data_IF_582487659268
#
_entry.id   IF_582487659268
#
_cell.length_a   1.000
_cell.length_b   1.000
_cell.length_c   1.000
_cell.angle_alpha   90.00
_cell.angle_beta   90.00
_cell.angle_gamma   90.00
#
_symmetry.space_group_name_H-M   'P 1'
#
loop_
_entity.id
_entity.type
_entity.pdbx_description
1 polymer ?
#
# COMPACT_ATOMS: atom_id res chain seq x y z
N UNK A 1 10.62 16.74 6.74
CA UNK A 1 8.87 17.23 6.59
C UNK A 1 8.37 17.81 7.58
N UNK A 2 7.77 19.23 7.20
CA UNK A 2 6.89 20.33 7.98
C UNK A 2 5.59 19.35 7.56
N UNK A 3 4.36 20.35 8.75
CA UNK A 3 3.06 19.55 8.61
C UNK A 3 2.34 20.03 7.66
N UNK A 4 2.68 20.13 6.71
CA UNK A 4 2.08 20.42 5.34
C UNK A 4 2.51 18.96 4.48
N UNK A 5 3.25 18.25 4.85
CA UNK A 5 3.59 17.29 4.04
C UNK A 5 2.58 16.31 4.12
N UNK A 6 2.24 15.26 2.84
CA UNK A 6 1.26 14.30 2.63
C UNK A 6 1.91 13.24 3.46
N UNK A 7 1.56 12.26 3.98
CA UNK A 7 2.38 11.01 4.94
C UNK A 7 2.34 10.04 4.02
N UNK A 8 1.41 10.12 3.62
CA UNK A 8 1.00 8.70 2.12
C UNK A 8 1.78 8.95 0.87
N UNK A 9 1.87 10.51 0.21
CA UNK A 9 2.36 10.16 -0.78
C UNK A 9 3.61 10.85 -0.93
N UNK A 10 3.96 10.91 0.56
CA UNK A 10 5.92 10.49 0.84
C UNK A 10 6.31 9.24 1.54
N UNK A 11 5.47 8.56 1.73
CA UNK A 11 5.75 7.01 1.88
C UNK A 11 5.63 5.85 0.39
N UNK A 12 4.72 6.64 -0.48
CA UNK A 12 4.76 6.53 -1.62
C UNK A 12 6.08 6.54 -2.62
N UNK A 13 6.66 7.91 -2.79
CA UNK A 13 7.29 8.11 -3.21
C UNK A 13 8.75 7.53 -3.02
N UNK A 14 9.21 7.09 -1.62
CA UNK A 14 10.16 6.29 -1.40
C UNK A 14 10.28 4.80 -1.34
N UNK A 15 8.66 4.30 -1.49
CA UNK A 15 8.51 2.59 -1.90
C UNK A 15 8.59 2.57 -3.02
N UNK A 16 8.51 3.63 -3.87
CA UNK A 16 8.34 3.54 -5.46
C UNK A 16 9.80 3.81 -5.84
N UNK A 17 10.31 4.67 -5.34
CA UNK A 17 12.03 4.60 -5.70
C UNK A 17 12.49 2.96 -5.14
N UNK A 18 12.52 2.37 -4.25
CA UNK A 18 12.89 1.14 -4.00
C UNK A 18 12.74 -0.33 -5.07
N UNK A 19 11.18 0.29 -5.89
CA UNK A 19 10.44 -0.97 -7.01
C UNK A 19 11.27 -0.92 -7.87
N UNK A 20 11.70 0.22 -8.54
CA UNK A 20 12.43 0.84 -9.68
C UNK A 20 13.84 0.65 -9.37
N UNK A 21 14.46 0.61 -8.30
CA UNK A 21 15.94 0.22 -8.07
C UNK A 21 16.03 -1.10 -7.73
N UNK A 22 14.95 -1.47 -7.54
CA UNK A 22 14.93 -3.39 -7.16
C UNK A 22 15.41 -4.14 -8.67
N UNK A 23 17.04 -4.70 -8.12
CA UNK A 23 17.74 -5.19 -9.18
C UNK A 23 17.01 -6.59 -9.87
N UNK A 24 15.82 -6.77 -9.55
CA UNK A 24 15.01 -7.97 -9.78
C UNK A 24 15.20 -9.82 -9.44
N UNK A 25 16.91 -9.69 -8.32
CA UNK A 25 17.09 -11.22 -8.76
C UNK A 25 16.33 -12.01 -7.33
N UNK A 26 15.76 -11.49 -6.51
CA UNK A 26 15.04 -12.35 -5.61
C UNK A 26 13.50 -12.23 -5.93
N UNK A 27 12.25 -13.04 -6.14
CA UNK A 27 11.41 -13.27 -6.14
C UNK A 27 10.43 -12.25 -4.88
N UNK A 28 10.86 -12.12 -3.65
CA UNK A 28 10.05 -11.53 -2.85
C UNK A 28 10.41 -9.93 -3.12
N UNK A 29 11.72 -9.61 -3.20
CA UNK A 29 11.83 -8.38 -3.39
C UNK A 29 11.46 -7.95 -4.70
N UNK A 30 11.29 -8.28 -6.11
CA UNK A 30 11.31 -7.77 -7.17
C UNK A 30 9.62 -7.74 -7.05
N UNK A 31 8.73 -8.34 -7.19
CA UNK A 31 6.74 -9.02 -7.16
C UNK A 31 6.70 -7.93 -5.69
N UNK A 32 7.11 -8.07 -4.67
CA UNK A 32 6.71 -7.28 -3.45
C UNK A 32 6.74 -6.15 -3.54
N UNK A 33 8.01 -5.17 -4.04
CA UNK A 33 8.48 -3.64 -3.95
C UNK A 33 7.58 -2.93 -5.29
N UNK A 34 6.77 -4.05 -6.17
CA UNK A 34 6.05 -3.36 -7.18
C UNK A 34 4.77 -3.52 -6.27
N UNK A 35 4.40 -4.73 -5.63
CA UNK A 35 2.71 -4.95 -5.42
C UNK A 35 2.51 -3.49 -3.61
N UNK A 36 3.35 -3.32 -3.13
CA UNK A 36 3.70 -2.21 -2.42
C UNK A 36 3.51 -0.52 -3.07
N UNK A 37 4.25 -0.63 -3.76
CA UNK A 37 4.16 1.04 -4.12
C UNK A 37 2.34 0.63 -5.13
N UNK A 38 2.08 -0.30 -6.04
CA UNK A 38 0.77 -0.35 -6.56
C UNK A 38 -0.24 -0.02 -5.47
N UNK A 39 -0.06 -0.58 -4.04
CA UNK A 39 -1.65 -0.90 -3.34
C UNK A 39 -1.11 0.69 -2.69
N UNK A 40 0.08 1.07 -2.29
CA UNK A 40 0.49 2.63 -2.00
C UNK A 40 -0.43 3.56 -3.26
N UNK A 41 0.02 3.33 -4.46
CA UNK A 41 -0.80 4.25 -5.29
C UNK A 41 -1.87 4.38 -5.50
N UNK A 42 -2.51 3.16 -5.37
CA UNK A 42 -3.91 2.86 -5.30
C UNK A 42 -4.54 4.00 -4.10
N UNK A 43 -4.28 4.06 -3.17
CA UNK A 43 -4.79 4.59 -1.55
C UNK A 43 -4.56 5.77 -2.35
N UNK A 44 -3.48 6.48 -2.45
CA UNK A 44 -2.89 7.92 -2.85
C UNK A 44 -4.03 8.74 -3.68
N UNK A 45 -4.41 7.57 -4.94
CA UNK A 45 -5.64 7.89 -6.24
C UNK A 45 -6.83 7.99 -5.23
N UNK A 46 -7.18 7.32 -4.27
CA UNK A 46 -8.61 8.07 -3.47
C UNK A 46 -9.31 6.63 -4.36
N UNK A 47 -8.75 5.52 -3.86
CA UNK A 47 -9.39 4.21 -4.45
C UNK A 47 -8.62 3.06 -3.45
N UNK A 48 -8.40 3.29 -2.43
CA UNK A 48 -8.41 2.70 -1.20
C UNK A 48 -9.40 1.52 -0.96
N UNK A 49 -9.29 0.48 0.06
CA UNK A 49 -9.76 -0.27 0.10
C UNK A 49 -9.38 -0.77 1.88
N UNK A 50 -10.87 -0.69 2.39
CA UNK A 50 -10.31 -0.99 3.95
C UNK A 50 -9.44 -2.29 4.31
N UNK A 51 -9.19 -3.28 3.76
CA UNK A 51 -8.43 -4.34 3.84
C UNK A 51 -6.88 -3.86 3.32
N UNK A 52 -6.49 -2.53 2.97
CA UNK A 52 -5.43 -2.70 1.93
C UNK A 52 -4.22 -1.99 2.63
N UNK A 53 -4.23 -1.79 4.12
CA UNK A 53 -3.05 -1.32 4.82
C UNK A 53 -2.64 -3.09 5.73
N UNK A 54 -3.68 -4.06 6.19
CA UNK A 54 -3.36 -5.45 6.12
C UNK A 54 -2.60 -5.89 5.11
N UNK A 55 -3.18 -5.58 3.80
CA UNK A 55 -2.37 -5.82 2.58
C UNK A 55 -1.34 -5.48 2.75
N UNK A 56 -0.90 -4.36 2.53
CA UNK A 56 0.56 -3.89 2.89
C UNK A 56 1.57 -4.34 3.57
N UNK A 57 0.99 -4.63 5.07
CA UNK A 57 1.67 -4.98 5.94
C UNK A 57 2.01 -6.99 5.52
N UNK A 58 0.94 -7.34 5.09
CA UNK A 58 1.49 -8.98 4.93
C UNK A 58 2.13 -8.89 3.46
N UNK A 59 2.11 -8.18 2.41
CA UNK A 59 3.03 -8.56 1.43
C UNK A 59 4.86 -7.86 2.29
N UNK A 60 4.58 -7.11 2.89
CA UNK A 60 6.20 -6.18 3.76
C UNK A 60 6.67 -7.54 4.47
N UNK A 61 5.83 -7.89 5.27
CA UNK A 61 5.93 -9.69 6.07
C UNK A 61 6.63 -10.54 5.24
N UNK A 62 6.43 -10.76 3.86
CA UNK A 62 7.05 -11.93 2.92
C UNK A 62 8.45 -11.32 2.43
N UNK A 63 8.45 -9.91 2.55
CA UNK A 63 9.99 -9.58 2.29
C UNK A 63 10.70 -9.00 3.63
N UNK A 64 10.11 -8.74 4.56
CA UNK A 64 10.81 -8.73 5.92
C UNK A 64 10.02 -9.27 6.91
N UNK A 65 9.89 -10.42 7.06
CA UNK A 65 9.20 -11.11 8.51
C UNK A 65 9.61 -10.91 9.46
N UNK A 66 8.22 -10.92 10.52
CA UNK A 66 8.33 -9.68 11.90
C UNK A 66 8.54 -8.35 11.62
N UNK A 67 8.52 -8.10 10.18
CA UNK A 67 8.85 -6.23 10.67
C UNK A 67 9.62 -5.74 12.05
N UNK A 68 10.75 -6.75 12.72
CA UNK A 68 11.48 -6.00 13.59
C UNK A 68 12.71 -5.81 13.20
N UNK A 69 13.31 -5.27 14.14
CA UNK A 69 15.03 -4.50 14.34
C UNK A 69 15.66 -5.84 14.96
N UNK A 70 16.67 -6.22 14.82
CA UNK A 70 17.43 -6.25 13.44
C UNK A 70 16.63 -7.37 12.18
N UNK A 71 16.77 -6.35 10.95
CA UNK A 71 15.17 -7.16 10.14
C UNK A 71 15.91 -8.60 9.80
N UNK A 72 14.81 -9.51 9.59
CA UNK A 72 15.49 -10.54 9.18
C UNK A 72 14.20 -10.24 7.85
N UNK A 73 15.14 -10.84 7.02
CA UNK A 73 14.71 -10.68 5.14
C UNK A 73 14.67 -11.84 4.70
N UNK A 74 14.21 -12.45 3.46
CA UNK A 74 13.53 -13.40 3.19
C UNK A 74 14.34 -13.15 1.17
N UNK A 75 15.13 -12.03 1.39
CA UNK A 75 15.73 -11.44 0.14
C UNK A 75 17.16 -11.15 0.33
N UNK A 76 18.19 -11.22 -0.87
CA UNK A 76 19.93 -11.57 -0.93
C UNK A 76 20.37 -10.18 -0.24
N UNK A 77 19.83 -9.06 -0.64
CA UNK A 77 20.34 -7.99 -0.56
C UNK A 77 19.55 -7.18 0.95
N UNK A 78 20.45 -5.80 1.15
CA UNK A 78 19.75 -5.42 2.46
C UNK A 78 18.26 -4.34 1.86
N UNK A 79 18.13 -4.26 0.15
CA UNK A 79 17.29 -3.45 -0.49
C UNK A 79 15.73 -3.98 -0.34
N UNK A 80 15.63 -4.78 -0.07
CA UNK A 80 13.89 -6.04 0.54
C UNK A 80 13.70 -4.64 1.66
N UNK A 81 14.28 -5.22 2.81
CA UNK A 81 13.83 -4.60 4.35
C UNK A 81 14.01 -3.08 4.01
N UNK A 82 14.98 -2.42 3.13
CA UNK A 82 14.79 -1.36 2.96
C UNK A 82 13.76 -0.55 2.12
N UNK A 83 12.56 -1.51 1.75
CA UNK A 83 11.73 -1.00 0.90
C UNK A 83 10.54 -1.23 2.00
N UNK A 84 10.60 -2.02 2.76
CA UNK A 84 9.30 -2.04 3.85
C UNK A 84 9.81 -0.82 4.99
N UNK A 85 10.28 -0.35 5.63
CA UNK A 85 11.00 -0.05 6.19
C UNK A 85 9.78 1.72 6.51
N UNK A 86 10.01 2.17 5.06
CA UNK A 86 9.23 3.79 5.17
C UNK A 86 7.72 3.06 5.25
N UNK A 87 7.11 1.92 5.25
CA UNK A 87 5.64 1.56 5.30
C UNK A 87 5.36 1.04 6.74
N UNK A 88 6.50 0.39 7.69
CA UNK A 88 6.25 0.59 8.66
C UNK A 88 6.61 1.48 9.92
N UNK A 89 7.28 2.21 9.04
CA UNK A 89 7.20 3.46 10.12
C UNK A 89 5.87 4.59 9.80
N UNK A 90 5.63 4.60 8.63
CA UNK A 90 4.60 5.47 8.46
C UNK A 90 2.86 5.10 8.77
N UNK A 91 3.35 3.53 8.92
CA UNK A 91 2.20 2.57 9.31
C UNK A 91 1.79 2.96 11.26
N UNK A 92 3.26 2.64 11.60
CA UNK A 92 2.87 3.32 12.90
C UNK A 92 2.50 4.87 13.58
N UNK A 93 3.02 5.24 12.78
CA UNK A 93 3.10 7.22 13.17
C UNK A 93 2.13 7.82 12.63
N UNK A 94 1.49 7.49 11.23
CA UNK A 94 0.74 7.92 10.45
C UNK A 94 -0.90 7.41 10.03
N UNK A 95 -0.86 6.03 10.47
CA UNK A 95 -1.94 5.42 10.14
C UNK A 95 -3.18 5.59 9.77
N UNK A 96 -4.06 6.93 10.81
CA UNK A 96 -5.08 7.96 10.50
C UNK A 96 -4.74 8.54 9.11
N UNK A 97 -3.99 9.28 9.03
CA UNK A 97 -3.69 9.69 7.30
C UNK A 97 -4.22 8.34 6.77
N UNK A 98 -3.55 7.43 6.33
CA UNK A 98 -4.60 6.26 5.38
C UNK A 98 -5.77 6.05 5.73
N UNK A 99 -5.97 6.14 6.48
CA UNK A 99 -7.07 5.65 7.03
C UNK A 99 -8.48 6.35 6.85
N UNK A 100 -8.01 7.50 6.64
CA UNK A 100 -8.88 9.05 6.34
C UNK A 100 -8.96 8.98 4.61
N UNK A 101 -8.02 8.43 3.83
CA UNK A 101 -7.76 8.47 2.25
C UNK A 101 -8.51 7.40 2.01
N UNK A 102 -8.53 6.27 2.94
CA UNK A 102 -9.37 4.46 2.61
C UNK A 102 -11.46 5.11 2.88
N UNK A 103 -11.36 6.00 3.85
CA UNK A 103 -12.78 5.94 4.13
C UNK A 103 -13.20 7.63 3.20
N UNK A 104 -12.63 8.24 2.93
CA UNK A 104 -13.04 9.51 1.81
C UNK A 104 -13.02 8.44 0.19
N UNK A 105 -12.55 7.27 0.03
CA UNK A 105 -12.20 6.71 -1.28
C UNK A 105 -13.70 5.57 -0.95
N UNK A 106 -14.15 5.39 0.18
CA UNK A 106 -15.15 4.50 0.32
C UNK A 106 -16.62 5.27 0.17
N UNK A 107 -16.71 6.14 1.24
CA UNK A 107 -17.95 7.44 0.76
C UNK A 107 -17.80 7.65 -0.90
N UNK A 108 -16.66 7.67 -1.61
CA UNK A 108 -17.21 7.98 -3.31
C UNK A 108 -17.46 7.18 -3.77
N UNK A 109 -17.33 5.89 -3.68
CA UNK A 109 -18.03 4.89 -3.95
C UNK A 109 -18.99 4.17 -4.02
N UNK A 110 -19.43 4.33 -2.73
CA UNK A 110 -21.12 4.40 -2.09
C UNK A 110 -22.32 5.58 -2.91
N UNK A 111 -21.70 6.87 -3.03
CA UNK A 111 -22.02 7.45 -4.12
C UNK A 111 -22.67 7.18 -5.32
N UNK A 112 -21.96 6.29 -5.72
CA UNK A 112 -22.63 6.03 -7.21
C UNK A 112 -23.92 5.46 -7.32
N UNK A 113 -24.62 5.45 -7.79
CA UNK A 113 -26.00 5.03 -8.03
C UNK A 113 -26.24 4.49 -8.97
N UNK A 114 -25.96 3.24 -8.51
CA UNK A 114 -25.93 1.18 -9.08
C UNK A 114 -27.82 1.86 -9.78
N UNK A 115 -28.21 2.40 -10.80
CA UNK A 115 -29.51 1.90 -11.08
C UNK A 115 -29.65 0.47 -11.85
N UNK A 116 -30.31 -0.26 -10.74
CA UNK A 116 -30.81 -1.37 -11.40
C UNK A 116 -31.58 -1.61 -12.36
N UNK A 117 -32.02 -1.30 -13.58
CA UNK A 117 -33.11 -1.15 -14.82
C UNK A 117 -33.38 -2.91 -14.28
N UNK A 118 -34.78 -2.84 -13.27
CA UNK A 118 -35.26 -4.42 -13.88
C UNK A 118 -36.21 -4.80 -14.48
N UNK A 119 -34.92 -5.35 -15.75
CA UNK A 119 -36.19 -5.98 -17.18
C UNK A 119 -37.14 -7.14 -16.50
N UNK A 120 -38.16 -6.30 -17.70
CA UNK A 120 -39.42 -6.51 -17.22
C UNK A 120 -39.46 -7.97 -17.84
N UNK A 121 -40.45 -8.96 -17.21
CA UNK A 121 -40.71 -10.32 -16.83
C UNK A 121 -41.56 -10.29 -18.51
N UNK A 122 -41.11 -10.47 -19.57
CA UNK A 122 -42.19 -11.19 -20.57
C UNK A 122 -43.03 -12.30 -20.39
N UNK A 123 -44.15 -12.19 -20.48
CA UNK A 123 -44.93 -13.34 -20.29
C UNK A 123 -45.34 -14.54 -21.29
#
# INVERSE_FOLDING_TARGET
MDETTDAVKACLRVVRFFARESCGKCTPCREGTTWLENILQRIQDGYGRPSDLDLLLDVSDNISPGITWPPKQTTICPLGPSAVSPIASALQRFRPEFEARITQAEEARHSIPVTITKASSHG
#
